data_IF_220374723428
#
_entry.id   IF_220374723428
#
_cell.length_a   1.000
_cell.length_b   1.000
_cell.length_c   1.000
_cell.angle_alpha   90.00
_cell.angle_beta   90.00
_cell.angle_gamma   90.00
#
_symmetry.space_group_name_H-M   'P 1'
#
loop_
_entity.id
_entity.type
_entity.pdbx_description
1 polymer ?
#
# COMPACT_ATOMS: atom_id res chain seq x y z
N UNK A 1 -2.34 -4.05 12.52
CA UNK A 1 -3.56 -3.76 11.40
C UNK A 1 -3.63 -2.62 10.59
N UNK A 2 -3.85 -1.37 11.13
CA UNK A 2 -3.34 0.16 10.33
C UNK A 2 -2.37 -0.38 9.40
N UNK A 3 -0.98 -1.05 9.01
CA UNK A 3 -0.20 -0.78 8.52
C UNK A 3 -0.62 -2.08 7.44
N UNK A 4 -1.21 -3.14 7.67
CA UNK A 4 -2.51 -3.89 6.13
C UNK A 4 -3.20 -3.10 5.73
N UNK A 5 -3.96 -2.54 6.52
CA UNK A 5 -4.69 -1.00 5.82
C UNK A 5 -4.60 -0.24 4.48
N UNK A 6 -3.20 0.50 5.27
CA UNK A 6 -2.41 1.23 4.97
C UNK A 6 -1.78 0.50 2.97
N UNK A 7 -1.34 -0.67 3.41
CA UNK A 7 -0.98 -1.59 2.28
C UNK A 7 -2.23 -1.93 1.18
N UNK A 8 -3.02 -2.10 1.75
CA UNK A 8 -4.08 -2.34 0.99
C UNK A 8 -4.99 -1.19 0.22
N UNK A 9 -4.79 -0.04 0.70
CA UNK A 9 -5.26 1.33 0.45
C UNK A 9 -3.79 1.22 -0.89
N UNK A 10 -2.75 1.67 -0.98
CA UNK A 10 -1.97 1.70 -1.74
C UNK A 10 -2.07 0.78 -2.84
N UNK A 11 -2.65 -0.30 -2.55
CA UNK A 11 -2.65 -1.43 -3.91
C UNK A 11 -4.02 -0.71 -4.73
N UNK A 12 -5.14 -0.09 -4.31
CA UNK A 12 -6.12 1.02 -4.64
C UNK A 12 -5.59 2.01 -5.68
N UNK A 13 -5.01 2.34 -4.91
CA UNK A 13 -4.22 3.89 -5.70
C UNK A 13 -3.25 3.71 -7.08
N UNK A 14 -2.54 2.90 -6.73
CA UNK A 14 -1.53 2.49 -8.24
C UNK A 14 -2.70 1.53 -8.99
N UNK A 15 -3.59 0.76 -8.78
CA UNK A 15 -5.04 0.70 -9.51
C UNK A 15 -5.82 1.96 -10.12
N UNK A 16 -5.28 2.90 -9.76
CA UNK A 16 -6.43 4.06 -10.12
C UNK A 16 -5.35 5.13 -11.24
N UNK A 17 -3.69 4.96 -10.64
CA UNK A 17 -2.91 5.28 -11.75
C UNK A 17 -2.46 4.48 -13.33
N UNK A 18 -3.30 3.26 -13.18
CA UNK A 18 -3.24 2.42 -14.40
C UNK A 18 -4.15 3.01 -15.48
N UNK A 19 -5.12 4.25 -14.59
CA UNK A 19 -5.69 4.85 -15.57
C UNK A 19 -5.29 6.42 -15.99
N UNK A 20 -3.99 6.75 -16.27
CA UNK A 20 -3.16 7.67 -16.90
C UNK A 20 -3.76 7.67 -18.50
N UNK A 21 -3.84 9.13 -18.58
CA UNK A 21 -4.10 9.64 -19.77
C UNK A 21 -3.81 9.34 -21.19
N UNK A 22 -2.66 8.11 -21.30
CA UNK A 22 -1.56 7.97 -22.27
C UNK A 22 -2.26 6.22 -22.73
N UNK A 23 -3.38 6.13 -21.92
CA UNK A 23 -3.91 4.22 -21.83
C UNK A 23 -5.12 4.23 -22.67
N UNK A 24 -5.06 3.59 -23.55
CA UNK A 24 -6.81 3.26 -23.74
C UNK A 24 -7.60 2.59 -23.68
N UNK A 25 -8.56 3.33 -22.74
CA UNK A 25 -8.99 1.96 -21.78
C UNK A 25 -10.09 1.47 -22.76
N UNK A 26 -9.86 -0.11 -22.22
CA UNK A 26 -10.65 -1.32 -22.62
C UNK A 26 -9.73 -1.84 -24.24
N UNK A 27 -9.24 -1.01 -24.33
CA UNK A 27 -8.20 -1.67 -25.88
C UNK A 27 -6.39 -2.00 -25.20
N UNK A 28 -6.18 -1.11 -24.69
CA UNK A 28 -4.57 -1.76 -23.87
C UNK A 28 -5.01 -2.48 -22.99
N UNK A 29 -4.16 -3.69 -23.27
CA UNK A 29 -4.57 -4.57 -21.75
C UNK A 29 -3.89 -4.12 -20.27
N UNK A 30 -4.27 -4.07 -19.06
CA UNK A 30 -3.57 -4.07 -17.74
C UNK A 30 -2.51 -4.80 -17.54
N UNK A 31 -2.60 -6.27 -17.65
CA UNK A 31 -2.07 -7.28 -17.66
C UNK A 31 -1.86 -8.07 -18.61
N UNK A 32 -0.41 -7.53 -19.45
CA UNK A 32 -0.34 -8.26 -21.20
C UNK A 32 0.43 -9.52 -20.76
N UNK A 33 -0.61 -10.63 -21.32
CA UNK A 33 0.22 -11.82 -21.59
C UNK A 33 -1.26 -12.88 -20.91
N UNK A 34 -2.40 -11.80 -20.12
CA UNK A 34 -3.71 -12.61 -19.37
C UNK A 34 -4.39 -13.02 -20.42
N UNK A 35 -5.45 -14.55 -19.92
CA UNK A 35 -6.44 -15.32 -20.61
C UNK A 35 -7.44 -14.21 -21.08
N UNK A 36 -7.63 -13.48 -20.11
CA UNK A 36 -8.74 -11.87 -20.29
C UNK A 36 -8.83 -11.09 -21.37
N UNK A 37 -9.88 -10.78 -22.22
CA UNK A 37 -9.98 -9.84 -23.20
C UNK A 37 -9.18 -8.73 -22.05
N UNK A 38 -8.86 -7.44 -22.65
CA UNK A 38 -8.59 -6.23 -22.32
C UNK A 38 -9.66 -5.31 -21.83
N UNK A 39 -11.00 -5.45 -22.17
CA UNK A 39 -12.22 -5.03 -21.85
C UNK A 39 -12.34 -5.16 -20.34
N UNK A 40 -12.29 -6.84 -20.01
CA UNK A 40 -13.03 -6.98 -19.07
C UNK A 40 -11.68 -6.93 -18.05
N UNK A 41 -10.30 -7.03 -18.09
CA UNK A 41 -9.66 -6.49 -17.27
C UNK A 41 -9.83 -5.08 -17.00
N UNK A 42 -10.10 -3.88 -17.97
CA UNK A 42 -10.63 -2.68 -17.10
C UNK A 42 -11.70 -3.23 -16.32
N UNK A 43 -12.60 -3.76 -16.69
CA UNK A 43 -14.34 -3.36 -15.99
C UNK A 43 -13.87 -4.35 -14.42
N UNK A 44 -12.81 -5.33 -14.46
CA UNK A 44 -12.94 -5.77 -13.21
C UNK A 44 -12.11 -4.79 -12.67
N UNK A 45 -10.48 -4.14 -13.06
CA UNK A 45 -10.40 -3.30 -12.24
C UNK A 45 -10.84 -1.87 -11.49
N UNK A 46 -12.17 -1.69 -12.38
CA UNK A 46 -12.92 -1.16 -12.03
C UNK A 46 -13.63 -1.14 -10.61
N UNK A 47 -14.13 -2.45 -10.78
CA UNK A 47 -14.90 -3.10 -9.60
C UNK A 47 -14.32 -3.09 -8.80
N UNK A 48 -12.97 -3.57 -8.59
CA UNK A 48 -11.47 -4.12 -7.80
C UNK A 48 -11.12 -2.54 -7.00
N UNK A 49 -11.45 -1.58 -7.64
CA UNK A 49 -10.89 -0.29 -6.74
C UNK A 49 -11.94 0.22 -6.04
N UNK A 50 -13.51 -0.25 -6.31
CA UNK A 50 -14.26 0.44 -5.64
C UNK A 50 -13.94 -0.59 -4.18
N UNK A 51 -14.42 -2.17 -4.49
CA UNK A 51 -14.58 -3.38 -3.50
C UNK A 51 -13.16 -2.82 -2.53
N UNK A 52 -11.77 -2.86 -2.79
CA UNK A 52 -10.95 -2.64 -2.49
C UNK A 52 -10.77 -1.41 -1.21
N UNK A 53 -11.21 -0.09 -1.72
CA UNK A 53 -11.31 1.11 -0.98
C UNK A 53 -13.05 0.57 0.32
N UNK A 54 -14.32 0.04 -0.23
CA UNK A 54 -15.12 -0.58 1.24
C UNK A 54 -13.75 -2.20 1.78
N UNK A 55 -13.41 -2.16 1.56
CA UNK A 55 -12.21 -3.49 2.24
C UNK A 55 -11.10 -2.27 2.91
N UNK A 56 -10.78 -1.82 2.76
CA UNK A 56 -9.74 -0.81 3.03
C UNK A 56 -10.53 -0.06 4.78
N UNK A 57 -11.82 0.52 4.65
CA UNK A 57 -12.63 1.14 5.76
C UNK A 57 -13.08 -0.11 6.75
N UNK A 58 -13.22 -1.37 6.20
CA UNK A 58 -13.74 -2.58 6.72
C UNK A 58 -12.62 -3.13 7.39
N UNK A 59 -11.48 -2.71 7.28
CA UNK A 59 -10.02 -3.33 7.88
C UNK A 59 -9.60 -2.27 8.84
N UNK A 60 -10.12 -0.92 8.82
CA UNK A 60 -9.81 -0.16 9.72
C UNK A 60 -10.43 0.01 11.03
N UNK A 61 -11.93 -0.68 10.42
CA UNK A 61 -12.93 -0.41 11.50
C UNK A 61 -12.66 -1.92 12.40
N UNK A 62 -11.80 -2.54 12.08
CA UNK A 62 -12.05 -4.24 11.76
C UNK A 62 -13.13 -5.41 11.95
N UNK A 63 -13.93 -5.26 10.81
CA UNK A 63 -14.88 -5.43 10.43
C UNK A 63 -13.71 -7.34 10.30
N UNK A 64 -15.00 -8.69 10.31
CA UNK A 64 -14.44 -9.58 10.15
C UNK A 64 -14.40 -10.33 8.61
N UNK A 65 -15.52 -9.10 8.02
CA UNK A 65 -15.73 -9.75 6.26
C UNK A 65 -14.55 -9.11 5.86
N UNK A 66 -13.67 -8.51 6.10
CA UNK A 66 -12.85 -7.14 5.39
C UNK A 66 -11.81 -8.07 5.02
N UNK A 67 -11.24 -8.67 5.80
CA UNK A 67 -9.94 -9.98 5.63
C UNK A 67 -10.04 -10.88 4.68
N UNK A 68 -11.33 -11.32 4.51
CA UNK A 68 -11.97 -12.33 3.61
C UNK A 68 -12.07 -11.95 2.23
N UNK A 69 -12.72 -10.09 2.43
CA UNK A 69 -13.06 -9.78 0.73
C UNK A 69 -11.63 -9.22 0.44
N UNK A 70 -10.64 -9.10 1.35
CA UNK A 70 -9.11 -8.45 0.98
C UNK A 70 -8.94 -9.88 0.46
N UNK A 71 -8.94 -10.97 1.04
CA UNK A 71 -8.41 -12.34 0.48
C UNK A 71 -8.92 -12.53 -1.17
N UNK A 72 -10.34 -12.37 -1.37
CA UNK A 72 -10.48 -12.99 -2.47
C UNK A 72 -10.59 -11.96 -3.90
N UNK A 73 -10.51 -10.90 -3.27
CA UNK A 73 -9.99 -9.46 -3.88
C UNK A 73 -8.64 -9.85 -4.71
N UNK A 74 -7.44 -10.03 -3.57
CA UNK A 74 -5.58 -10.57 -4.22
C UNK A 74 -6.22 -11.40 -5.06
N UNK A 75 -7.01 -12.85 -5.08
CA UNK A 75 -6.81 -13.85 -5.88
C UNK A 75 -7.46 -13.99 -6.79
N UNK A 76 -8.43 -13.10 -7.01
CA UNK A 76 -9.32 -12.70 -8.13
C UNK A 76 -8.67 -11.86 -9.13
N UNK A 77 -7.71 -10.67 -8.56
CA UNK A 77 -6.58 -9.85 -8.89
C UNK A 77 -5.81 -10.99 -10.03
N UNK A 78 -4.83 -12.16 -8.98
CA UNK A 78 -3.96 -12.95 -9.84
C UNK A 78 -4.38 -13.84 -11.05
N UNK A 79 -5.24 -14.38 -10.44
CA UNK A 79 -6.19 -15.25 -11.55
C UNK A 79 -6.67 -14.58 -12.62
N UNK A 80 -7.25 -13.11 -12.75
CA UNK A 80 -6.95 -11.70 -14.18
C UNK A 80 -5.68 -11.87 -14.61
N UNK A 81 -4.78 -11.64 -13.82
CA UNK A 81 -3.70 -11.19 -13.96
C UNK A 81 -2.64 -12.55 -14.53
N UNK A 82 -3.15 -13.20 -14.51
CA UNK A 82 -2.08 -14.97 -14.59
C UNK A 82 -1.59 -14.60 -16.04
N UNK A 83 -0.30 -14.86 -16.24
CA UNK A 83 0.24 -14.21 -18.20
C UNK A 83 0.27 -15.42 -18.87
N UNK A 84 -0.33 -16.46 -18.84
CA UNK A 84 -0.85 -17.54 -19.58
C UNK A 84 -0.25 -17.31 -21.30
N UNK A 85 -0.40 -16.34 -21.94
CA UNK A 85 0.08 -15.99 -23.21
C UNK A 85 1.69 -15.50 -23.54
N UNK A 86 2.27 -15.14 -22.22
CA UNK A 86 3.51 -14.56 -22.23
C UNK A 86 4.25 -14.84 -20.88
N UNK A 87 5.23 -16.42 -21.32
CA UNK A 87 6.20 -16.76 -20.32
C UNK A 87 7.65 -16.06 -20.05
N UNK A 88 7.56 -15.05 -20.58
CA UNK A 88 8.93 -14.04 -19.57
C UNK A 88 8.05 -13.16 -18.69
N UNK A 89 7.17 -13.01 -18.77
CA UNK A 89 6.37 -12.30 -17.19
C UNK A 89 6.00 -13.13 -16.25
N UNK A 90 6.74 -14.91 -15.92
CA UNK A 90 6.00 -15.00 -14.97
C UNK A 90 7.04 -15.34 -13.69
N UNK A 91 8.54 -14.28 -14.06
CA UNK A 91 9.34 -14.72 -13.05
C UNK A 91 8.82 -13.05 -12.16
N UNK A 92 8.47 -12.27 -12.65
CA UNK A 92 7.34 -11.06 -12.34
C UNK A 92 6.47 -11.57 -11.56
N UNK A 93 5.38 -11.94 -11.97
CA UNK A 93 3.89 -12.36 -11.77
C UNK A 93 4.38 -13.55 -10.19
N UNK A 94 4.97 -14.15 -10.37
CA UNK A 94 5.43 -15.52 -9.26
C UNK A 94 6.18 -15.08 -7.54
N UNK A 95 6.84 -13.93 -8.41
CA UNK A 95 7.12 -12.61 -7.38
C UNK A 95 6.35 -12.02 -6.66
N UNK A 96 5.25 -11.55 -7.54
CA UNK A 96 3.88 -10.25 -7.20
C UNK A 96 3.47 -11.47 -6.42
N UNK A 97 3.08 -12.42 -6.42
CA UNK A 97 2.22 -13.77 -5.93
C UNK A 97 2.57 -14.40 -4.51
N UNK A 98 3.90 -14.45 -4.96
CA UNK A 98 4.63 -15.08 -3.50
C UNK A 98 5.15 -13.74 -2.22
N UNK A 99 5.05 -12.50 -2.65
CA UNK A 99 4.75 -11.21 -1.97
C UNK A 99 3.57 -10.80 -1.15
N UNK A 100 2.77 -11.40 -1.99
CA UNK A 100 1.00 -11.10 -1.87
C UNK A 100 0.71 -11.90 -0.76
N UNK A 101 1.33 -13.32 -0.82
CA UNK A 101 1.37 -13.97 0.51
C UNK A 101 1.59 -13.87 1.60
N UNK A 102 2.94 -13.57 1.55
CA UNK A 102 3.47 -13.04 2.46
C UNK A 102 2.61 -11.69 3.35
N UNK A 103 2.22 -10.80 2.61
CA UNK A 103 1.57 -10.14 3.36
C UNK A 103 0.13 -10.21 3.59
N UNK A 104 -0.31 -11.21 3.26
CA UNK A 104 -2.12 -11.52 3.66
C UNK A 104 -1.86 -12.39 4.33
N UNK A 105 -0.78 -13.68 4.54
CA UNK A 105 -0.98 -14.52 5.60
C UNK A 105 -1.00 -14.21 6.95
N UNK A 106 -0.63 -12.79 7.43
CA UNK A 106 -0.60 -13.18 8.65
C UNK A 106 -2.08 -12.36 8.98
N UNK A 107 -2.57 -12.21 8.14
CA UNK A 107 -4.04 -11.72 8.46
C UNK A 107 -4.47 -13.05 8.99
N UNK A 108 -4.19 -14.27 8.56
CA UNK A 108 -5.11 -15.40 8.68
C UNK A 108 -4.51 -16.49 10.48
N UNK A 109 -2.63 -16.08 10.10
CA UNK A 109 -2.20 -16.69 11.00
C UNK A 109 -1.49 -16.59 12.41
N UNK A 110 -1.81 -15.27 12.28
CA UNK A 110 -1.78 -14.08 13.32
C UNK A 110 -2.55 -14.17 14.12
N UNK A 111 -2.07 -14.67 15.72
CA UNK A 111 -3.57 -14.71 16.96
C UNK A 111 -3.64 -13.67 17.40
N UNK A 112 -2.85 -12.85 17.28
CA UNK A 112 -3.49 -11.15 17.37
C UNK A 112 -3.84 -10.27 16.65
N UNK A 113 -4.38 -11.42 15.46
CA UNK A 113 -5.00 -10.22 14.76
C UNK A 113 -6.45 -10.57 14.13
N UNK A 114 -6.41 -12.30 14.87
CA UNK A 114 -8.12 -12.62 14.41
C UNK A 114 -8.55 -12.41 15.61
N UNK A 115 -7.34 -11.80 16.84
CA UNK A 115 -8.31 -11.12 18.13
C UNK A 115 -8.93 -9.87 17.90
N UNK A 116 -8.07 -9.45 17.02
CA UNK A 116 -8.42 -7.85 16.50
C UNK A 116 -10.02 -8.34 15.75
N UNK A 117 -10.03 -8.91 14.53
CA UNK A 117 -11.10 -8.89 14.10
C UNK A 117 -12.74 -10.36 14.32
N UNK A 118 -12.27 -10.64 15.76
CA UNK A 118 -13.20 -11.39 16.72
C UNK A 118 -13.88 -10.81 17.64
N UNK A 119 -13.25 -9.33 18.57
CA UNK A 119 -14.21 -8.64 19.03
C UNK A 119 -15.56 -8.40 18.95
N UNK A 120 -16.56 -8.16 19.48
CA UNK A 120 -18.03 -7.82 18.86
C UNK A 120 -18.11 -6.50 18.27
N UNK A 121 -18.63 -6.07 17.09
CA UNK A 121 -18.83 -4.83 16.75
C UNK A 121 -19.65 -4.05 17.94
N UNK A 122 -20.13 -4.22 19.09
CA UNK A 122 -20.98 -3.41 19.78
C UNK A 122 -20.06 -2.37 20.92
N UNK A 123 -18.67 -3.09 21.12
CA UNK A 123 -17.76 -2.47 21.76
C UNK A 123 -16.69 -1.61 21.14
N UNK A 124 -16.60 -1.63 20.09
CA UNK A 124 -15.97 -0.68 18.93
C UNK A 124 -16.45 0.27 18.37
N UNK A 125 -18.26 0.02 18.15
CA UNK A 125 -18.69 1.41 17.76
C UNK A 125 -18.86 2.34 18.30
N UNK A 126 -18.30 3.09 19.54
CA UNK A 126 -18.19 4.39 20.16
C UNK A 126 -17.23 4.70 18.25
N UNK A 127 -17.96 5.45 18.20
CA UNK A 127 -17.53 6.69 16.85
C UNK A 127 -16.52 7.55 18.15
N UNK A 128 -15.19 7.42 17.96
CA UNK A 128 -14.43 8.59 18.55
C UNK A 128 -14.28 9.53 17.09
N UNK A 129 -14.85 10.31 17.05
CA UNK A 129 -14.28 11.40 16.13
C UNK A 129 -13.19 11.63 15.61
N UNK A 130 -12.17 11.80 16.60
CA UNK A 130 -10.82 11.35 16.61
C UNK A 130 -10.09 10.29 15.93
N UNK A 131 -10.56 9.20 16.32
CA UNK A 131 -10.28 7.89 15.12
C UNK A 131 -10.90 8.27 13.88
N UNK A 132 -11.67 8.57 13.50
CA UNK A 132 -12.26 8.93 12.47
C UNK A 132 -11.08 10.12 11.51
N UNK A 133 -11.34 11.62 12.24
CA UNK A 133 -10.47 12.09 11.67
C UNK A 133 -8.73 11.46 11.26
N UNK A 134 -8.27 10.75 12.40
CA UNK A 134 -7.01 10.20 11.79
C UNK A 134 -7.09 9.05 10.47
N UNK A 135 -7.84 8.83 10.48
CA UNK A 135 -7.77 7.46 9.55
C UNK A 135 -7.86 8.25 8.10
N UNK A 136 -8.85 9.61 8.02
CA UNK A 136 -8.87 10.29 7.43
C UNK A 136 -7.64 10.98 6.86
N UNK A 137 -7.14 11.53 7.66
CA UNK A 137 -5.72 12.16 7.90
C UNK A 137 -4.39 11.23 7.07
N UNK A 138 -4.82 10.06 7.89
CA UNK A 138 -3.95 8.79 7.20
C UNK A 138 -3.79 8.67 5.89
N UNK A 139 -5.29 8.53 5.45
CA UNK A 139 -5.70 8.00 3.75
C UNK A 139 -4.83 9.29 3.06
N UNK A 140 -5.41 10.35 3.02
CA UNK A 140 -4.49 11.86 2.54
C UNK A 140 -2.93 11.58 2.70
N UNK A 141 -2.24 11.14 3.63
CA UNK A 141 -0.84 11.04 3.59
C UNK A 141 -0.51 9.75 3.25
N UNK A 142 -1.27 9.08 2.78
CA UNK A 142 -0.98 7.86 2.15
C UNK A 142 -1.53 8.16 0.34
N UNK A 143 -2.35 9.15 0.12
CA UNK A 143 -2.61 9.45 -1.28
C UNK A 143 -1.25 10.58 -1.68
N UNK A 144 -1.32 11.31 -0.64
CA UNK A 144 -0.02 12.39 -1.34
C UNK A 144 1.24 11.77 -1.31
N UNK A 145 1.75 10.71 -0.04
CA UNK A 145 2.98 9.67 -0.02
C UNK A 145 3.11 9.24 -1.52
N UNK A 146 1.59 8.44 -2.11
CA UNK A 146 1.96 7.17 -3.51
C UNK A 146 1.88 8.19 -4.59
N UNK A 147 1.58 9.74 -4.62
CA UNK A 147 1.20 10.39 -5.59
C UNK A 147 2.95 10.97 -6.13
N UNK A 148 3.12 11.28 -4.96
CA UNK A 148 4.53 12.01 -4.89
C UNK A 148 5.82 10.67 -5.42
N UNK A 149 5.55 9.49 -4.93
CA UNK A 149 6.57 8.11 -5.44
C UNK A 149 6.65 8.12 -7.23
N UNK A 150 5.07 7.24 -7.32
CA UNK A 150 4.83 7.60 -8.43
C UNK A 150 4.91 8.48 -9.50
N UNK A 151 4.63 10.38 -9.12
CA UNK A 151 5.07 11.25 -10.15
C UNK A 151 6.82 11.16 -10.45
N UNK A 152 7.42 10.91 -9.27
CA UNK A 152 8.71 10.51 -9.34
C UNK A 152 8.93 9.58 -9.91
N UNK A 153 8.67 8.37 -10.26
CA UNK A 153 8.90 7.14 -11.10
C UNK A 153 8.39 6.95 -12.33
N UNK A 154 7.19 7.89 -12.56
CA UNK A 154 7.03 7.94 -14.10
C UNK A 154 7.47 9.86 -14.71
N UNK A 155 8.59 10.42 -13.68
CA UNK A 155 9.07 11.59 -14.47
C UNK A 155 7.77 12.86 -14.92
N UNK A 156 6.70 12.69 -14.28
CA UNK A 156 5.23 13.39 -13.96
C UNK A 156 5.86 14.31 -13.08
N UNK A 157 6.48 14.34 -11.97
CA UNK A 157 7.08 15.40 -10.99
C UNK A 157 8.48 15.29 -11.18
N UNK A 158 9.00 16.84 -10.80
CA UNK A 158 10.19 17.25 -11.07
C UNK A 158 10.91 16.47 -9.44
N UNK A 159 12.02 15.94 -9.24
CA UNK A 159 12.11 15.68 -7.93
C UNK A 159 12.23 16.55 -6.75
N UNK A 160 13.00 18.08 -7.04
CA UNK A 160 12.79 18.64 -6.31
C UNK A 160 11.74 19.16 -5.68
N UNK A 161 10.42 19.09 -6.59
CA UNK A 161 9.02 19.45 -6.30
C UNK A 161 8.27 17.90 -5.09
N UNK A 162 9.37 16.81 -5.29
CA UNK A 162 8.72 15.61 -4.84
C UNK A 162 9.25 15.98 -3.35
N UNK A 163 10.64 16.34 -3.22
CA UNK A 163 11.42 16.58 -1.69
C UNK A 163 10.55 17.50 -1.10
N UNK A 164 10.40 18.23 -1.47
CA UNK A 164 9.84 19.81 -1.11
C UNK A 164 7.90 18.90 -0.85
N UNK A 165 7.55 18.54 -1.62
CA UNK A 165 5.96 18.18 -1.34
C UNK A 165 6.25 16.74 -0.49
N UNK A 166 6.65 16.37 -0.35
CA UNK A 166 7.17 15.00 1.21
C UNK A 166 7.20 16.10 2.25
N UNK A 167 8.10 17.15 2.82
CA UNK A 167 7.85 17.95 3.59
C UNK A 167 6.85 18.77 3.75
N UNK A 168 5.98 19.52 2.95
CA UNK A 168 4.44 20.39 2.83
C UNK A 168 3.52 19.22 2.96
N UNK A 169 3.38 18.22 2.74
CA UNK A 169 1.96 17.60 2.76
C UNK A 169 2.47 16.47 3.37
N UNK A 170 3.22 15.34 3.67
CA UNK A 170 2.98 14.39 4.32
C UNK A 170 3.64 14.71 5.78
N UNK A 171 4.40 15.30 6.20
CA UNK A 171 4.94 16.07 7.36
C UNK A 171 3.65 16.61 7.93
N UNK A 172 2.97 17.83 7.49
CA UNK A 172 2.14 18.21 8.43
C UNK A 172 0.54 16.89 8.58
N UNK A 173 0.15 16.43 7.86
CA UNK A 173 -0.09 16.00 8.06
C UNK A 173 0.05 14.67 8.98
N UNK A 174 1.02 14.23 9.20
CA UNK A 174 1.75 13.49 10.34
C UNK A 174 1.98 14.15 11.46
N UNK A 175 1.78 15.11 11.74
CA UNK A 175 1.92 15.95 13.17
C UNK A 175 0.22 16.22 13.24
N UNK A 176 -0.57 16.62 12.14
CA UNK A 176 -1.99 16.47 12.93
C UNK A 176 -2.53 15.13 13.38
N UNK A 177 -1.91 14.57 13.22
CA UNK A 177 -2.05 12.90 13.46
C UNK A 177 -2.02 12.34 15.03
N UNK A 178 -0.70 13.03 14.93
CA UNK A 178 -0.22 13.28 16.77
C UNK A 178 -1.32 14.24 17.53
N UNK A 179 -1.08 15.58 17.23
CA UNK A 179 -2.45 16.32 17.83
C UNK A 179 -3.94 15.54 18.15
N UNK A 180 -4.41 15.61 16.90
CA UNK A 180 -5.72 14.79 17.27
C UNK A 180 -6.24 13.76 17.82
N UNK A 181 -5.15 12.94 18.02
CA UNK A 181 -5.25 11.60 18.95
C UNK A 181 -5.38 11.88 20.60
N UNK A 182 -4.53 12.86 20.44
CA UNK A 182 -3.50 13.21 22.21
C UNK A 182 -3.10 11.98 22.90
N UNK A 183 -2.93 11.24 22.29
CA UNK A 183 -2.32 9.79 22.62
C UNK A 183 -0.82 9.56 21.67
N UNK A 184 0.25 9.77 22.33
CA UNK A 184 1.80 9.56 21.55
C UNK A 184 1.69 7.96 21.05
N UNK A 185 2.17 7.49 21.99
CA UNK A 185 1.86 6.15 21.35
C UNK A 185 1.03 5.77 20.74
N UNK A 186 0.25 5.90 20.62
CA UNK A 186 -0.79 5.35 19.60
C UNK A 186 -0.42 6.02 18.59
N UNK A 187 -0.41 7.36 17.96
CA UNK A 187 -0.20 8.54 17.28
C UNK A 187 1.48 7.14 16.66
N UNK A 188 2.14 7.62 16.96
CA UNK A 188 3.34 7.18 16.58
C UNK A 188 4.00 5.85 16.07
N UNK A 189 2.56 4.77 16.66
CA UNK A 189 2.68 3.50 16.16
C UNK A 189 1.77 3.25 14.79
N UNK A 190 1.24 4.56 14.51
CA UNK A 190 0.30 4.67 13.11
C UNK A 190 0.96 5.33 12.26
N UNK A 191 1.99 6.03 12.83
CA UNK A 191 2.95 6.47 11.76
C UNK A 191 3.90 5.79 11.45
N UNK A 192 3.89 4.90 12.18
CA UNK A 192 5.41 4.00 12.34
C UNK A 192 4.29 2.80 10.85
N UNK A 193 3.64 2.37 11.43
CA UNK A 193 3.15 1.63 10.39
C UNK A 193 2.52 2.29 8.89
N UNK A 194 2.20 3.43 8.64
CA UNK A 194 2.57 4.07 7.70
C UNK A 194 3.51 4.06 6.54
N UNK A 195 4.15 4.68 7.12
CA UNK A 195 5.76 4.89 6.77
C UNK A 195 6.76 3.21 6.34
N UNK A 196 6.28 2.27 7.14
CA UNK A 196 6.64 1.18 7.13
C UNK A 196 5.81 0.74 5.63
N UNK A 197 4.87 0.67 5.39
CA UNK A 197 3.88 0.69 4.81
C UNK A 197 3.87 0.89 3.49
N UNK A 198 4.42 2.27 3.38
CA UNK A 198 4.53 2.75 2.31
C UNK A 198 5.91 2.28 1.73
N UNK A 199 6.74 2.14 2.20
CA UNK A 199 7.96 1.65 2.06
C UNK A 199 8.15 -0.05 1.49
N UNK A 200 7.24 -0.61 2.19
CA UNK A 200 7.23 -2.04 1.76
C UNK A 200 6.29 -2.12 0.85
N UNK A 201 5.65 -1.26 0.03
CA UNK A 201 4.53 -1.34 -0.96
C UNK A 201 5.64 -0.86 -2.02
N UNK A 202 6.02 0.19 -2.39
CA UNK A 202 7.16 0.79 -3.08
C UNK A 202 8.17 0.07 -3.15
N UNK A 203 9.05 -0.67 -2.23
CA UNK A 203 9.91 -1.62 -2.61
C UNK A 203 9.60 -2.90 -3.48
N UNK A 204 8.01 -3.75 -3.17
CA UNK A 204 7.34 -4.80 -3.72
C UNK A 204 7.40 -4.10 -5.33
N UNK A 205 6.93 -2.96 -5.69
CA UNK A 205 6.56 -2.36 -7.02
C UNK A 205 7.69 -2.25 -7.71
N UNK A 206 8.40 -1.50 -7.14
CA UNK A 206 9.63 -1.72 -7.94
C UNK A 206 11.03 -2.90 -8.12
N UNK A 207 10.54 -4.22 -7.32
CA UNK A 207 11.49 -5.07 -7.51
C UNK A 207 10.26 -5.92 -8.45
N UNK A 208 8.85 -5.92 -8.48
CA UNK A 208 8.13 -6.20 -9.35
C UNK A 208 8.55 -5.69 -11.21
N UNK A 209 8.81 -4.49 -10.68
CA UNK A 209 8.70 -3.65 -12.28
C UNK A 209 10.19 -4.15 -12.50
N UNK A 210 10.96 -4.10 -11.83
CA UNK A 210 12.54 -4.31 -12.00
C UNK A 210 12.82 -5.49 -13.14
N UNK A 211 11.60 -6.66 -12.55
CA UNK A 211 12.07 -8.29 -12.65
C UNK A 211 11.28 -8.19 -14.34
N UNK A 212 9.75 -7.06 -14.32
CA UNK A 212 8.97 -7.14 -15.35
C UNK A 212 10.26 -6.46 -16.80
N UNK A 213 11.07 -5.34 -16.57
CA UNK A 213 11.97 -4.80 -17.51
C UNK A 213 12.54 -5.60 -17.63
N UNK A 214 13.63 -6.28 -16.71
CA UNK A 214 14.49 -7.45 -17.05
C UNK A 214 14.55 -8.56 -18.25
N UNK A 215 12.96 -9.41 -18.05
CA UNK A 215 12.49 -10.10 -18.73
C UNK A 215 11.72 -9.92 -20.16
N UNK A 216 11.38 -8.82 -19.84
CA UNK A 216 9.97 -8.73 -20.97
C UNK A 216 10.68 -7.16 -21.54
N UNK A 217 11.78 -6.60 -21.39
CA UNK A 217 11.73 -5.49 -22.06
C UNK A 217 13.62 -4.94 -22.32
N UNK A 218 13.97 -4.45 -23.00
CA UNK A 218 15.25 -3.93 -23.10
C UNK A 218 15.74 -3.10 -22.04
N UNK A 219 17.10 -3.49 -21.66
CA UNK A 219 17.63 -2.84 -20.25
C UNK A 219 17.74 -1.46 -20.80
N UNK A 220 17.66 -0.71 -21.82
CA UNK A 220 17.75 0.74 -21.84
C UNK A 220 15.90 1.39 -21.47
N UNK A 221 15.03 0.26 -21.46
CA UNK A 221 13.73 0.84 -21.00
C UNK A 221 13.90 1.77 -19.45
N UNK A 222 14.61 0.46 -18.42
CA UNK A 222 14.87 1.32 -17.23
C UNK A 222 15.30 3.02 -17.17
N UNK A 223 15.98 3.56 -18.16
CA UNK A 223 16.41 4.77 -17.94
C UNK A 223 15.43 6.37 -18.78
N UNK A 224 14.30 5.36 -18.89
CA UNK A 224 12.82 6.11 -19.20
C UNK A 224 12.16 6.29 -17.79
N UNK A 225 12.69 5.98 -16.57
CA UNK A 225 12.28 5.92 -15.58
C UNK A 225 12.83 6.75 -14.52
N UNK A 226 12.07 7.16 -12.98
CA UNK A 226 13.21 8.18 -12.24
C UNK A 226 13.48 7.44 -11.27
N UNK A 227 13.33 5.87 -11.11
CA UNK A 227 13.41 4.62 -10.02
C UNK A 227 14.38 5.16 -8.91
N UNK A 228 15.51 6.15 -9.07
CA UNK A 228 16.54 6.12 -8.08
C UNK A 228 16.22 7.14 -6.88
N UNK A 229 15.38 8.02 -7.55
CA UNK A 229 14.58 9.14 -6.62
C UNK A 229 13.46 8.13 -5.87
N UNK A 230 12.88 7.48 -6.87
CA UNK A 230 11.42 6.77 -6.24
C UNK A 230 12.04 5.44 -4.99
N UNK A 231 13.55 5.25 -5.13
CA UNK A 231 13.97 3.99 -4.58
C UNK A 231 14.64 4.90 -3.02
N UNK A 232 15.15 6.44 -3.58
CA UNK A 232 15.70 7.16 -2.21
C UNK A 232 14.02 7.53 -1.29
N UNK A 233 13.35 7.54 -1.42
CA UNK A 233 12.09 8.51 -1.40
C UNK A 233 11.62 7.09 -0.62
N UNK A 234 11.91 5.59 -0.83
CA UNK A 234 10.82 4.85 -0.16
C UNK A 234 12.21 3.95 1.24
N UNK A 235 13.36 4.19 0.77
CA UNK A 235 13.96 3.80 1.74
C UNK A 235 13.99 5.27 2.89
N UNK A 236 13.95 6.04 2.50
CA UNK A 236 13.56 7.15 3.69
C UNK A 236 12.38 6.77 4.58
N UNK A 237 11.38 6.10 4.04
CA UNK A 237 10.15 6.25 4.54
C UNK A 237 10.33 4.77 5.12
N UNK A 238 11.21 3.59 5.19
CA UNK A 238 11.71 2.76 5.42
C UNK A 238 12.51 2.85 6.79
N UNK A 239 13.17 4.01 6.23
CA UNK A 239 14.51 4.19 7.51
C UNK A 239 13.44 4.66 8.56
N UNK A 240 13.04 6.03 8.26
CA UNK A 240 12.03 6.85 9.00
C UNK A 240 10.88 5.35 9.93
N UNK A 241 10.78 4.64 9.45
CA UNK A 241 9.45 3.59 10.16
C UNK A 241 10.62 2.63 11.15
N UNK A 242 11.28 2.31 10.44
CA UNK A 242 11.96 1.31 11.35
C UNK A 242 12.65 2.19 12.33
N UNK A 243 12.91 3.12 12.33
CA UNK A 243 13.38 4.34 13.58
C UNK A 243 12.79 4.49 14.51
N UNK A 244 11.52 4.61 13.89
CA UNK A 244 10.22 4.65 14.87
C UNK A 244 9.83 3.74 15.52
N UNK A 245 9.93 2.56 14.91
CA UNK A 245 9.43 0.84 15.74
C UNK A 245 10.31 1.16 16.55
N UNK A 246 11.78 1.28 16.40
CA UNK A 246 12.83 0.84 17.71
C UNK A 246 12.73 1.45 18.76
N UNK A 247 12.10 2.90 18.64
CA UNK A 247 11.86 3.76 19.40
C UNK A 247 11.20 3.65 20.55
N UNK A 248 9.55 2.74 20.08
CA UNK A 248 8.76 2.24 20.68
C UNK A 248 9.09 0.98 21.09
N UNK A 249 9.17 0.22 20.87
CA UNK A 249 9.95 -1.21 21.17
C UNK A 249 11.15 -0.61 22.43
N UNK A 250 11.94 0.40 22.50
CA UNK A 250 12.99 0.70 23.26
C UNK A 250 12.43 0.93 24.77
N UNK A 251 11.03 2.17 24.46
CA UNK A 251 10.14 2.68 25.34
C UNK A 251 9.54 1.23 26.26
N UNK A 252 8.85 0.86 25.58
CA UNK A 252 7.91 0.10 26.18
C UNK A 252 8.67 -1.17 26.42
N UNK A 253 9.86 -1.46 26.76
CA UNK A 253 10.79 -2.71 27.43
C UNK A 253 11.32 -2.01 28.39
N UNK A 254 11.76 -0.25 28.52
CA UNK A 254 12.20 0.65 29.63
C UNK A 254 11.14 0.43 30.38
N UNK A 255 9.36 0.79 30.05
CA UNK A 255 8.17 0.84 30.82
C UNK A 255 8.13 -0.42 31.57
N UNK A 256 8.87 -1.99 31.14
CA UNK A 256 8.82 -2.99 31.70
C UNK A 256 8.86 -3.20 32.48
N UNK A 257 10.51 -2.79 32.57
CA UNK A 257 11.52 -2.71 33.71
C UNK A 257 11.52 -1.92 34.54
N UNK A 258 10.47 -1.03 34.80
CA UNK A 258 10.30 -0.19 35.96
C UNK A 258 8.77 -0.32 36.81
N UNK A 259 8.02 -1.41 36.41
CA UNK A 259 7.07 -2.21 37.18
C UNK A 259 7.21 -3.67 37.52
#
# INVERSE_FOLDING_TARGET
MTAFACVNLMGAFSSIWAFDARVHIGVDPVYPGSVFPARWQWNWLTVAIGLTFVTTVGLFRGANWARWMALVLCVTGYVVAAPVGEARMLPSYGFMLAGSVLVYAPLFLCPTVTRYFTRSADVRRMFSIRGTISMALLALAMFTAHSIIMGVFHRTLSVEIAWIGTGVFVLPMLLLILVTRWRLEVSLREIAAFLLAVAATFAYQLCGFFLAVRFVYPAAAMAYFGWRHSLLLTALFGICGLALTAYLMRRSRAATAMS
#
